data_IF_834135034928
#
_entry.id   IF_834135034928
#
_cell.length_a   1.000
_cell.length_b   1.000
_cell.length_c   1.000
_cell.angle_alpha   90.00
_cell.angle_beta   90.00
_cell.angle_gamma   90.00
#
_symmetry.space_group_name_H-M   'P 1'
#
loop_
_entity.id
_entity.type
_entity.pdbx_description
1 polymer ?
#
# COMPACT_ATOMS: atom_id res chain seq x y z
N UNK A 1 -11.00 -63.97 -6.38
CA UNK A 1 -10.38 -63.52 -5.36
C UNK A 1 -9.86 -61.90 -6.44
N UNK A 2 -9.74 -62.06 -7.58
CA UNK A 2 -9.68 -60.42 -7.55
C UNK A 2 -10.65 -59.48 -7.70
N UNK A 3 -11.85 -59.82 -7.20
CA UNK A 3 -13.20 -58.90 -7.60
C UNK A 3 -13.03 -57.31 -6.02
N UNK A 4 -12.38 -59.06 -5.00
CA UNK A 4 -12.17 -58.26 -3.81
C UNK A 4 -10.93 -56.89 -3.24
N UNK A 5 -10.70 -57.03 -4.41
CA UNK A 5 -9.07 -55.63 -4.25
C UNK A 5 -9.54 -55.06 -5.08
N UNK A 6 -11.03 -54.93 -6.02
CA UNK A 6 -11.02 -53.92 -6.92
C UNK A 6 -11.49 -52.36 -6.49
N UNK A 7 -12.38 -53.03 -5.48
CA UNK A 7 -13.51 -52.02 -4.61
C UNK A 7 -12.90 -51.16 -4.23
N UNK A 8 -11.89 -51.59 -3.19
CA UNK A 8 -11.01 -50.41 -2.37
C UNK A 8 -9.87 -49.57 -3.27
N UNK A 9 -9.47 -49.85 -4.55
CA UNK A 9 -8.73 -49.13 -5.31
C UNK A 9 -9.44 -48.10 -5.90
N UNK A 10 -10.95 -48.42 -6.62
CA UNK A 10 -11.43 -47.63 -6.94
C UNK A 10 -12.24 -46.71 -6.24
N UNK A 11 -12.42 -47.15 -5.09
CA UNK A 11 -12.58 -45.83 -3.97
C UNK A 11 -11.74 -44.78 -3.74
N UNK A 12 -10.20 -45.10 -3.37
CA UNK A 12 -9.02 -44.26 -3.36
C UNK A 12 -8.79 -43.37 -4.46
N UNK A 13 -8.81 -43.82 -5.62
CA UNK A 13 -8.81 -43.11 -7.11
C UNK A 13 -10.26 -42.18 -7.64
N UNK A 14 -11.43 -42.61 -6.37
CA UNK A 14 -12.16 -41.63 -6.73
C UNK A 14 -12.60 -40.51 -5.86
N UNK A 15 -11.75 -41.01 -4.60
CA UNK A 15 -11.28 -40.15 -3.66
C UNK A 15 -10.40 -38.60 -4.05
N UNK A 16 -9.41 -39.00 -4.88
CA UNK A 16 -8.06 -38.42 -5.47
C UNK A 16 -8.55 -37.35 -6.60
N UNK A 17 -9.88 -38.08 -7.33
CA UNK A 17 -10.62 -37.25 -8.37
C UNK A 17 -11.25 -36.06 -8.00
N UNK A 18 -12.01 -36.64 -7.01
CA UNK A 18 -13.14 -36.01 -6.20
C UNK A 18 -12.09 -34.37 -5.11
N UNK A 19 -11.31 -34.91 -4.78
CA UNK A 19 -10.26 -33.96 -4.37
C UNK A 19 -9.49 -32.92 -5.35
N UNK A 20 -9.24 -33.23 -6.48
CA UNK A 20 -8.67 -32.35 -7.15
C UNK A 20 -9.61 -31.85 -7.90
N UNK A 21 -10.74 -32.09 -8.36
CA UNK A 21 -12.25 -31.12 -8.67
C UNK A 21 -12.20 -29.94 -7.48
N UNK A 22 -12.29 -30.44 -6.42
CA UNK A 22 -12.47 -29.80 -5.45
C UNK A 22 -11.40 -28.26 -5.29
N UNK A 23 -10.09 -28.61 -5.36
CA UNK A 23 -9.38 -27.76 -5.44
C UNK A 23 -9.08 -26.88 -6.68
N UNK A 24 -9.44 -26.78 -7.76
CA UNK A 24 -9.42 -26.77 -9.04
C UNK A 24 -10.64 -25.33 -9.16
N UNK A 25 -12.12 -25.75 -8.55
CA UNK A 25 -13.05 -24.79 -8.29
C UNK A 25 -13.04 -23.80 -7.50
N UNK A 26 -12.52 -23.95 -6.19
CA UNK A 26 -11.70 -22.68 -5.26
C UNK A 26 -10.62 -21.60 -6.07
N UNK A 27 -9.86 -22.14 -7.21
CA UNK A 27 -8.93 -21.37 -7.60
C UNK A 27 -9.44 -20.71 -8.69
N UNK A 28 -10.76 -20.65 -9.44
CA UNK A 28 -11.77 -20.36 -10.66
C UNK A 28 -12.31 -18.97 -9.66
N UNK A 29 -13.24 -19.70 -8.96
CA UNK A 29 -13.66 -18.62 -7.88
C UNK A 29 -13.07 -17.29 -7.10
N UNK A 30 -11.99 -17.90 -6.88
CA UNK A 30 -11.30 -16.79 -6.27
C UNK A 30 -10.87 -15.67 -6.93
N UNK A 31 -9.94 -15.96 -8.00
CA UNK A 31 -9.84 -15.26 -9.09
C UNK A 31 -11.19 -14.62 -9.90
N UNK A 32 -12.13 -15.29 -10.29
CA UNK A 32 -13.19 -14.75 -10.64
C UNK A 32 -14.42 -13.33 -9.63
N UNK A 33 -13.65 -13.87 -8.52
CA UNK A 33 -14.24 -12.87 -7.47
C UNK A 33 -13.36 -11.28 -7.30
N UNK A 34 -11.96 -12.18 -7.41
CA UNK A 34 -11.18 -10.54 -7.10
C UNK A 34 -11.64 -9.74 -8.64
N UNK A 35 -11.51 -10.24 -9.77
CA UNK A 35 -11.73 -9.60 -11.06
C UNK A 35 -13.03 -8.48 -10.75
N UNK A 36 -13.86 -8.71 -10.04
CA UNK A 36 -15.18 -8.43 -10.47
C UNK A 36 -15.29 -6.83 -9.38
N UNK A 37 -14.23 -6.80 -8.16
CA UNK A 37 -14.14 -5.79 -7.66
C UNK A 37 -13.27 -4.55 -8.52
N UNK A 38 -13.06 -5.03 -9.33
CA UNK A 38 -11.83 -4.43 -9.90
C UNK A 38 -12.36 -3.06 -11.08
N UNK A 39 -13.35 -3.31 -11.43
CA UNK A 39 -14.25 -2.97 -12.93
C UNK A 39 -15.03 -1.03 -13.02
N UNK A 40 -15.34 -0.84 -11.70
CA UNK A 40 -16.20 0.20 -11.10
C UNK A 40 -16.32 0.25 -9.97
N UNK A 41 -15.53 0.38 -8.87
CA UNK A 41 -15.98 1.11 -7.20
C UNK A 41 -16.31 2.57 -7.60
N UNK A 42 -17.78 2.84 -7.77
CA UNK A 42 -18.42 4.39 -7.07
C UNK A 42 -18.42 3.48 -5.82
N UNK A 43 -17.74 4.94 -5.02
CA UNK A 43 -17.62 4.98 -3.82
C UNK A 43 -19.11 4.99 -3.34
N UNK A 44 -19.54 4.21 -2.86
CA UNK A 44 -21.36 4.32 -2.11
C UNK A 44 -21.77 2.76 -1.84
N UNK A 45 -21.69 2.77 -0.65
CA UNK A 45 -22.63 1.50 0.68
C UNK A 45 -21.07 0.40 0.60
N UNK A 46 -20.73 0.75 2.12
CA UNK A 46 -20.28 -0.13 2.93
C UNK A 46 -21.51 -1.02 3.30
N UNK A 47 -21.35 -2.72 2.89
CA UNK A 47 -22.35 -3.84 3.37
C UNK A 47 -21.86 -4.11 4.79
N UNK A 48 -22.58 -4.12 5.75
CA UNK A 48 -22.34 -5.16 6.93
C UNK A 48 -23.32 -6.58 6.82
N UNK A 49 -21.77 -7.49 7.05
CA UNK A 49 -22.20 -8.75 7.50
C UNK A 49 -21.42 -9.58 7.75
N UNK A 50 -20.65 -10.41 8.12
CA UNK A 50 -20.68 -10.98 9.71
C UNK A 50 -19.75 -11.68 9.99
N UNK A 51 -19.30 -11.34 11.35
CA UNK A 51 -18.41 -11.79 11.98
C UNK A 51 -18.66 -13.43 12.29
N UNK A 52 -17.42 -14.08 11.84
CA UNK A 52 -17.06 -15.14 12.32
C UNK A 52 -15.93 -15.98 12.25
N UNK A 53 -15.53 -15.36 10.90
CA UNK A 53 -14.25 -16.38 10.30
C UNK A 53 -12.96 -15.09 10.38
N UNK A 54 -12.93 -14.38 10.95
CA UNK A 54 -11.73 -13.07 11.25
C UNK A 54 -10.33 -13.63 12.13
N UNK A 55 -10.44 -14.93 13.13
CA UNK A 55 -9.13 -14.91 13.63
C UNK A 55 -7.86 -15.78 13.18
N UNK A 56 -8.18 -16.40 12.07
CA UNK A 56 -6.57 -17.36 11.47
C UNK A 56 -6.07 -16.27 10.78
N UNK A 57 -7.13 -15.31 9.66
CA UNK A 57 -6.39 -14.54 8.52
C UNK A 57 -5.89 -12.80 9.53
N UNK A 58 -6.36 -12.68 10.46
CA UNK A 58 -6.03 -11.62 11.66
C UNK A 58 -4.55 -12.09 11.71
N UNK A 59 -4.08 -13.19 12.16
CA UNK A 59 -2.34 -13.94 12.53
C UNK A 59 -2.06 -13.60 11.59
N UNK A 60 -2.42 -14.41 10.34
CA UNK A 60 -1.20 -14.21 9.20
C UNK A 60 -0.95 -12.54 8.66
N UNK A 61 -2.05 -11.98 8.65
CA UNK A 61 -1.83 -10.45 8.26
C UNK A 61 -1.26 -9.63 9.22
N UNK A 62 -0.83 -9.67 10.81
CA UNK A 62 -0.39 -9.42 11.56
C UNK A 62 0.93 -10.01 11.24
N UNK A 63 1.30 -11.16 11.24
CA UNK A 63 2.50 -11.63 11.31
C UNK A 63 3.83 -11.11 10.36
N UNK A 64 2.26 -10.93 8.65
CA UNK A 64 2.86 -10.13 7.56
C UNK A 64 3.38 -9.19 7.74
N UNK A 65 3.01 -8.12 8.82
CA UNK A 65 3.02 -6.93 9.01
C UNK A 65 4.42 -6.80 9.97
N UNK A 66 4.29 -7.56 10.79
CA UNK A 66 5.39 -7.88 12.20
C UNK A 66 6.76 -8.11 10.73
N UNK A 67 6.78 -8.99 10.12
CA UNK A 67 8.38 -9.49 9.54
C UNK A 67 8.64 -8.37 8.08
N UNK A 68 7.36 -7.34 7.91
CA UNK A 68 7.68 -6.19 6.96
C UNK A 68 8.20 -5.37 7.61
N UNK A 69 7.42 -5.27 9.09
CA UNK A 69 8.56 -3.97 9.89
C UNK A 69 9.50 -4.14 10.16
N UNK A 70 10.34 -5.50 10.64
CA UNK A 70 11.94 -6.36 11.21
C UNK A 70 12.08 -6.21 9.51
N UNK A 71 12.18 -6.13 8.36
CA UNK A 71 12.83 -6.06 6.55
C UNK A 71 13.04 -4.41 6.87
N UNK A 72 12.02 -3.62 7.07
CA UNK A 72 12.18 -2.33 6.62
C UNK A 72 13.62 -1.58 7.72
N UNK A 73 13.02 -1.98 9.03
CA UNK A 73 14.23 -1.87 10.39
C UNK A 73 16.02 -2.41 9.94
N UNK A 74 16.04 -3.34 9.23
CA UNK A 74 16.71 -3.99 8.94
C UNK A 74 17.89 -3.35 7.93
N UNK A 75 16.82 -2.90 6.55
CA UNK A 75 17.27 -2.08 5.75
C UNK A 75 17.66 -0.61 6.17
N UNK A 76 16.97 0.05 7.07
CA UNK A 76 17.01 1.18 7.70
C UNK A 76 18.66 1.29 8.60
N UNK A 77 18.61 0.25 8.91
CA UNK A 77 20.28 -0.26 9.88
C UNK A 77 21.50 -0.37 9.20
N UNK A 78 21.16 -1.26 7.98
CA UNK A 78 22.26 -1.17 7.47
C UNK A 78 22.55 -0.31 6.22
N UNK A 79 21.57 0.85 6.10
CA UNK A 79 21.74 1.93 5.47
C UNK A 79 22.24 3.05 6.78
N UNK A 80 21.92 3.11 7.19
CA UNK A 80 22.77 3.86 8.30
C UNK A 80 23.98 3.49 8.31
N UNK A 81 24.42 2.00 8.73
CA UNK A 81 25.86 1.56 8.73
C UNK A 81 26.57 1.81 7.66
N UNK A 82 25.83 1.63 6.56
CA UNK A 82 26.59 2.00 4.90
C UNK A 82 27.22 3.53 5.34
N UNK A 83 26.38 4.81 5.39
CA UNK A 83 26.06 5.34 5.51
C UNK A 83 27.48 6.35 6.46
N UNK A 84 27.84 5.47 7.68
CA UNK A 84 28.55 6.14 8.72
C UNK A 84 30.16 5.47 8.23
N UNK A 85 30.41 4.40 7.77
CA UNK A 85 31.57 4.15 7.13
C UNK A 85 31.86 4.65 6.28
N UNK A 86 30.87 5.27 4.85
CA UNK A 86 30.89 6.34 3.89
C UNK A 86 31.78 7.87 4.54
N UNK A 87 30.86 7.90 5.65
CA UNK A 87 30.99 9.32 6.11
C UNK A 87 32.65 8.98 6.78
N UNK A 88 32.54 8.26 7.50
CA UNK A 88 34.13 8.59 8.36
C UNK A 88 35.81 8.51 7.24
N UNK A 89 35.15 8.12 5.98
CA UNK A 89 36.42 7.87 4.84
C UNK A 89 36.67 9.49 4.50
N UNK A 90 35.30 10.21 4.03
CA UNK A 90 35.41 11.22 3.67
C UNK A 90 35.63 12.34 4.84
N UNK A 91 35.12 12.30 6.02
CA UNK A 91 35.21 13.29 7.17
C UNK A 91 36.97 13.71 7.32
N UNK A 92 37.71 12.16 7.37
CA UNK A 92 39.12 12.87 7.35
C UNK A 92 39.69 13.82 6.73
N UNK A 93 39.19 14.15 5.08
CA UNK A 93 39.35 14.28 4.08
C UNK A 93 39.18 15.58 4.23
N UNK A 94 37.98 16.16 4.49
CA UNK A 94 36.79 17.12 4.80
C UNK A 94 37.40 17.96 5.64
N UNK A 95 37.50 17.27 6.50
CA UNK A 95 37.56 18.35 8.13
C UNK A 95 38.73 19.48 8.11
N UNK A 96 40.23 19.11 7.61
CA UNK A 96 41.13 20.06 7.35
C UNK A 96 40.69 21.10 6.14
N UNK A 97 39.92 20.73 5.20
CA UNK A 97 39.49 22.06 4.35
C UNK A 97 38.08 22.78 4.79
N UNK A 98 37.85 22.59 5.48
CA UNK A 98 36.13 23.29 6.01
C UNK A 98 36.57 24.19 7.07
N UNK A 99 37.40 24.16 7.95
CA UNK A 99 37.97 25.18 9.00
C UNK A 99 38.33 26.68 8.37
N UNK A 100 39.00 25.95 6.74
CA UNK A 100 38.65 27.53 6.10
C UNK A 100 37.77 28.49 5.39
N UNK A 101 36.93 27.65 5.49
CA UNK A 101 35.62 28.79 4.51
C UNK A 101 34.71 28.95 5.63
N UNK A 102 34.30 28.87 7.03
CA UNK A 102 33.40 29.00 7.64
C UNK A 102 33.14 30.36 8.40
N UNK A 103 33.68 31.46 8.42
CA UNK A 103 33.83 32.78 8.72
C UNK A 103 32.92 33.65 7.24
N UNK A 104 32.84 33.45 6.16
CA UNK A 104 32.08 34.02 4.75
C UNK A 104 30.66 33.57 4.55
N UNK A 105 29.81 32.66 5.37
CA UNK A 105 28.46 32.12 4.68
C UNK A 105 27.51 31.68 5.84
N UNK A 106 27.11 32.95 6.29
CA UNK A 106 25.87 32.60 7.44
C UNK A 106 24.69 32.58 6.98
N UNK A 107 23.73 31.66 5.85
CA UNK A 107 22.49 32.05 5.39
C UNK A 107 21.61 32.47 6.38
N UNK A 108 20.85 33.79 5.91
CA UNK A 108 20.12 34.39 6.48
C UNK A 108 18.31 33.35 6.85
N UNK A 109 18.16 33.93 8.47
CA UNK A 109 17.40 33.04 8.75
C UNK A 109 15.90 33.61 8.13
N UNK A 110 15.62 34.01 6.76
CA UNK A 110 14.27 34.30 6.22
C UNK A 110 13.72 33.60 5.23
N UNK A 111 15.02 32.49 4.58
CA UNK A 111 14.24 31.23 3.99
C UNK A 111 13.47 30.32 4.32
N UNK A 112 12.54 30.22 5.31
CA UNK A 112 11.59 29.58 5.83
C UNK A 112 10.27 29.89 5.38
N UNK A 113 10.33 31.12 4.52
CA UNK A 113 8.96 31.62 4.24
C UNK A 113 8.91 31.41 2.55
N UNK A 114 9.85 30.52 1.88
CA UNK A 114 9.58 29.37 0.74
C UNK A 114 8.47 28.34 0.86
N UNK A 115 8.04 27.89 2.14
CA UNK A 115 6.93 27.01 2.03
C UNK A 115 5.92 26.99 1.09
N UNK A 116 5.93 26.74 0.29
CA UNK A 116 4.88 26.69 -1.05
C UNK A 116 3.27 26.71 -0.88
N UNK A 117 3.25 28.20 -1.03
CA UNK A 117 1.72 28.45 -1.24
C UNK A 117 1.31 28.30 -2.47
N UNK A 118 0.78 27.01 -2.71
CA UNK A 118 0.33 25.93 -3.56
C UNK A 118 -0.56 26.38 -3.66
N UNK A 119 -0.60 27.54 -4.83
CA UNK A 119 -2.09 28.02 -5.56
C UNK A 119 -2.91 27.07 -5.49
N UNK A 120 -3.91 27.17 -4.46
CA UNK A 120 -4.98 26.08 -4.44
C UNK A 120 -5.43 26.46 -6.05
N UNK A 121 -5.23 24.85 -6.44
CA UNK A 121 -5.92 25.10 -8.28
C UNK A 121 -7.51 24.48 -7.45
N UNK A 122 -8.34 25.03 -8.16
CA UNK A 122 -10.01 25.01 -7.56
C UNK A 122 -10.40 24.13 -8.07
N UNK A 123 -9.66 23.44 -9.39
CA UNK A 123 -10.06 22.41 -10.51
C UNK A 123 -9.30 20.98 -10.26
N UNK A 124 -8.40 21.30 -8.91
CA UNK A 124 -7.83 19.96 -8.15
C UNK A 124 -8.19 18.54 -8.38
N UNK A 125 -7.74 17.54 -8.11
CA UNK A 125 -7.75 16.21 -7.61
C UNK A 125 -8.57 16.48 -6.07
N UNK A 126 -9.77 16.12 -5.64
CA UNK A 126 -10.18 15.86 -4.49
C UNK A 126 -10.94 17.51 -4.39
N UNK A 127 -10.99 18.30 -4.90
CA UNK A 127 -11.00 19.83 -4.29
C UNK A 127 -12.84 20.06 -4.29
N UNK A 128 -12.92 20.30 -3.36
CA UNK A 128 -14.42 20.55 -3.24
C UNK A 128 -15.13 19.31 -2.48
N UNK A 129 -14.14 18.69 -1.81
CA UNK A 129 -14.85 16.82 -1.87
C UNK A 129 -14.92 16.26 -2.68
N UNK A 130 -14.68 16.36 -4.03
CA UNK A 130 -15.43 15.74 -5.19
C UNK A 130 -14.37 14.29 -5.36
N UNK A 131 -15.07 13.28 -5.44
CA UNK A 131 -14.03 11.59 -5.79
C UNK A 131 -13.20 11.65 -6.76
N UNK A 132 -12.07 11.17 -6.82
CA UNK A 132 -11.39 10.89 -7.70
C UNK A 132 -11.47 9.17 -8.11
N UNK A 133 -11.81 9.34 -9.60
CA UNK A 133 -12.10 8.22 -10.12
C UNK A 133 -10.70 7.59 -10.86
N UNK A 134 -10.38 6.60 -10.46
CA UNK A 134 -9.09 5.75 -11.05
C UNK A 134 -9.65 4.57 -11.70
N UNK A 135 -9.48 4.24 -13.08
CA UNK A 135 -9.00 3.58 -13.90
C UNK A 135 -7.82 2.82 -13.78
N UNK A 136 -8.16 1.61 -12.93
CA UNK A 136 -6.87 0.48 -12.72
C UNK A 136 -5.98 0.00 -14.07
N UNK A 137 -7.24 -0.33 -15.41
CA UNK A 137 -6.46 -0.59 -16.15
C UNK A 137 -5.66 0.38 -16.69
N UNK A 138 -5.72 1.60 -16.98
CA UNK A 138 -4.74 2.64 -17.48
C UNK A 138 -3.79 3.27 -16.71
N UNK A 139 -3.41 2.59 -15.88
CA UNK A 139 -2.45 2.93 -14.70
C UNK A 139 -1.07 1.84 -14.98
N UNK A 140 0.22 2.71 -15.04
CA UNK A 140 1.05 2.15 -15.48
C UNK A 140 1.55 0.99 -14.59
N UNK A 141 2.50 -0.16 -14.78
CA UNK A 141 2.99 -0.94 -13.87
C UNK A 141 3.31 -0.11 -12.62
N UNK A 142 4.24 0.53 -12.69
CA UNK A 142 4.64 1.01 -11.59
C UNK A 142 3.46 1.88 -10.91
N UNK A 143 2.66 2.53 -11.13
CA UNK A 143 1.44 3.41 -10.49
C UNK A 143 0.44 1.85 -9.72
N UNK A 144 0.50 1.21 -10.67
CA UNK A 144 -0.56 0.02 -9.87
C UNK A 144 -0.20 -0.34 -8.86
N UNK A 145 1.09 -1.26 -8.90
CA UNK A 145 2.26 -0.93 -7.17
C UNK A 145 1.84 -0.31 -6.58
N UNK A 146 1.78 1.12 -6.81
CA UNK A 146 1.39 2.02 -5.45
C UNK A 146 0.16 2.16 -5.03
N UNK A 147 -0.78 1.93 -6.11
CA UNK A 147 -2.28 1.57 -5.69
C UNK A 147 -2.65 0.53 -5.07
N UNK A 148 -2.09 -0.69 -5.70
CA UNK A 148 -2.00 -1.74 -4.76
C UNK A 148 -1.32 -2.27 -3.04
N UNK A 149 0.21 -1.22 -3.18
CA UNK A 149 0.65 -0.74 -1.76
C UNK A 149 0.15 -0.23 -0.74
N UNK A 150 -0.81 0.59 -1.22
CA UNK A 150 -1.17 2.03 -0.33
C UNK A 150 -2.42 1.07 0.30
N UNK A 151 -3.34 0.48 -0.55
CA UNK A 151 -4.48 -0.70 0.18
C UNK A 151 -3.87 -1.14 1.00
N UNK A 152 -2.72 -2.48 0.58
CA UNK A 152 -2.01 -3.41 1.60
C UNK A 152 -1.54 -2.84 2.94
N UNK A 153 -1.22 -1.58 2.58
CA UNK A 153 -0.89 -0.82 3.87
C UNK A 153 -1.62 -0.13 4.77
N UNK A 154 -2.96 0.78 4.40
CA UNK A 154 -3.59 1.54 5.09
C UNK A 154 -5.24 1.04 5.11
N UNK A 155 -5.24 0.15 4.49
CA UNK A 155 -6.55 -0.19 4.07
C UNK A 155 -7.64 0.54 3.40
N UNK A 156 -7.47 1.60 3.04
CA UNK A 156 -7.64 2.87 2.29
C UNK A 156 -7.35 3.43 0.88
N UNK A 157 -7.18 3.79 -0.06
CA UNK A 157 -6.49 4.21 -1.29
C UNK A 157 -5.75 5.27 -1.18
N UNK A 158 -4.36 4.98 -0.65
CA UNK A 158 -3.85 5.98 -0.23
C UNK A 158 -3.11 6.57 -1.60
N UNK A 159 -3.42 5.89 -2.50
CA UNK A 159 -2.66 6.59 -4.03
C UNK A 159 -3.54 7.52 -4.51
N UNK A 160 -5.16 7.78 -4.79
CA UNK A 160 -6.05 8.48 -4.38
C UNK A 160 -5.74 9.74 -3.59
N UNK A 161 -4.77 9.14 -2.45
CA UNK A 161 -4.84 10.56 -1.25
C UNK A 161 -3.70 11.46 -1.81
N UNK A 162 -2.49 10.44 -2.16
CA UNK A 162 -1.47 11.14 -2.73
C UNK A 162 -1.96 12.45 -3.55
N UNK A 163 -2.65 11.92 -4.65
CA UNK A 163 -3.15 12.80 -5.62
C UNK A 163 -3.81 14.05 -4.97
N UNK A 164 -4.24 14.41 -3.85
CA UNK A 164 -5.15 14.99 -3.24
C UNK A 164 -3.89 16.20 -2.49
N UNK A 165 -4.36 17.38 -2.72
CA UNK A 165 -3.82 18.47 -1.68
C UNK A 165 -3.96 18.74 -0.78
N UNK A 166 -2.89 18.87 0.11
CA UNK A 166 -3.30 18.40 1.71
C UNK A 166 -3.91 20.07 2.27
N UNK A 167 -4.00 21.13 1.66
CA UNK A 167 -5.02 22.47 1.49
C UNK A 167 -6.09 22.66 1.11
N UNK A 168 -6.85 21.35 0.64
CA UNK A 168 -7.90 21.25 -0.30
C UNK A 168 -9.08 22.21 0.55
N UNK A 169 -9.84 22.79 -0.83
CA UNK A 169 -11.35 22.91 -0.46
C UNK A 169 -12.58 22.35 0.05
N UNK A 170 -13.60 22.57 1.04
CA UNK A 170 -14.32 21.67 1.10
C UNK A 170 -15.66 22.70 1.15
N UNK A 171 -17.01 22.48 0.68
CA UNK A 171 -18.09 23.08 0.34
C UNK A 171 -18.53 23.33 1.87
N UNK A 172 -19.31 24.45 2.66
CA UNK A 172 -19.67 24.64 3.64
C UNK A 172 -21.30 23.42 3.87
N UNK A 173 -21.12 22.62 4.25
CA UNK A 173 -22.56 21.72 4.00
C UNK A 173 -23.69 22.15 5.58
N UNK A 174 -22.80 22.62 6.55
CA UNK A 174 -23.46 22.84 8.08
C UNK A 174 -24.55 23.27 7.61
N UNK A 175 -25.79 23.38 8.39
CA UNK A 175 -27.09 24.31 8.16
C UNK A 175 -26.77 25.83 8.74
N UNK A 176 -27.80 26.47 8.29
CA UNK A 176 -27.40 28.26 8.45
C UNK A 176 -27.44 28.92 9.56
N UNK A 177 -27.70 27.91 10.78
CA UNK A 177 -27.86 28.07 12.15
C UNK A 177 -26.28 27.50 12.88
N UNK A 178 -25.45 27.01 12.19
CA UNK A 178 -24.73 26.37 12.86
C UNK A 178 -23.28 27.35 13.01
#
# INVERSE_FOLDING_TARGET
LKILVSIPVLYVLYLFVFSTHSIITVNNESQARADKRDQNVIVGKVPGHERNLHNIEIKDHMQFHLNHALLNLTDTMLKKQLHDVNIDRKVTKVSQVVKKVVDENRPNAQDSQSVLETKNNPKGPGENGLGITIEKNKLSEEEKKKFDDGWKNNAYNQFASDMMSLQRSLPDVRDKEC
#
